data_IF_981999588254
#
_entry.id   IF_981999588254
#
_cell.length_a   1.000
_cell.length_b   1.000
_cell.length_c   1.000
_cell.angle_alpha   90.00
_cell.angle_beta   90.00
_cell.angle_gamma   90.00
#
_symmetry.space_group_name_H-M   'P 1'
#
loop_
_entity.id
_entity.type
_entity.pdbx_description
1 polymer ?
#
# COMPACT_ATOMS: atom_id res chain seq x y z
N UNK A 1 -20.73 -61.44 -9.92
CA UNK A 1 -20.21 -60.93 -8.28
C UNK A 1 -21.01 -59.78 -8.27
N UNK A 2 -22.31 -59.77 -7.52
CA UNK A 2 -22.37 -59.70 -6.01
C UNK A 2 -21.51 -58.73 -4.98
N UNK A 3 -21.42 -58.06 -3.86
CA UNK A 3 -23.02 -57.74 -3.57
C UNK A 3 -23.13 -56.03 -3.24
N UNK A 4 -24.28 -55.85 -2.73
CA UNK A 4 -24.49 -54.54 -2.00
C UNK A 4 -24.46 -54.78 -0.58
N UNK A 5 -24.57 -53.38 0.19
CA UNK A 5 -23.98 -53.34 1.34
C UNK A 5 -25.45 -53.61 2.62
N UNK A 6 -25.00 -53.49 3.69
CA UNK A 6 -26.15 -53.86 5.05
C UNK A 6 -25.60 -53.52 6.41
N UNK A 7 -26.42 -53.20 7.29
CA UNK A 7 -26.47 -52.94 9.00
C UNK A 7 -25.74 -51.59 9.56
N UNK A 8 -26.73 -50.89 10.25
CA UNK A 8 -27.55 -51.31 11.27
C UNK A 8 -27.05 -51.93 12.51
N UNK A 9 -27.44 -51.42 14.11
CA UNK A 9 -28.34 -51.10 14.53
C UNK A 9 -28.16 -49.67 15.85
N UNK A 10 -28.62 -49.64 16.63
CA UNK A 10 -28.83 -48.26 18.12
C UNK A 10 -27.90 -48.89 19.40
N UNK A 11 -28.38 -47.78 20.35
CA UNK A 11 -28.25 -48.15 21.94
C UNK A 11 -27.99 -46.97 22.39
N UNK A 12 -28.25 -46.13 23.38
CA UNK A 12 -29.34 -45.72 24.00
C UNK A 12 -29.90 -44.16 25.40
N UNK A 13 -30.58 -44.10 25.74
CA UNK A 13 -31.17 -42.99 26.78
C UNK A 13 -30.22 -42.78 28.06
N UNK A 14 -30.46 -42.32 28.99
CA UNK A 14 -31.65 -40.72 29.37
C UNK A 14 -31.14 -40.33 30.39
N UNK A 15 -31.83 -38.62 31.38
CA UNK A 15 -31.91 -38.52 32.38
C UNK A 15 -32.51 -36.96 32.38
N UNK A 16 -33.31 -36.62 33.22
CA UNK A 16 -34.37 -35.63 33.47
C UNK A 16 -34.41 -34.93 35.11
N UNK A 17 -34.51 -33.32 34.63
CA UNK A 17 -35.05 -32.66 35.68
C UNK A 17 -34.43 -32.14 36.92
N UNK A 18 -34.36 -30.75 37.61
CA UNK A 18 -35.27 -30.35 38.54
C UNK A 18 -34.96 -28.95 38.32
N UNK A 19 -36.29 -28.31 38.79
CA UNK A 19 -36.48 -26.47 39.26
C UNK A 19 -36.08 -26.46 40.61
N UNK A 20 -35.75 -25.43 40.86
CA UNK A 20 -36.29 -24.46 42.36
C UNK A 20 -36.34 -22.99 41.54
N UNK A 21 -37.67 -22.69 41.99
CA UNK A 21 -37.71 -20.89 42.03
C UNK A 21 -37.66 -20.13 43.48
N UNK A 22 -37.53 -18.98 43.35
CA UNK A 22 -37.82 -18.14 44.80
C UNK A 22 -37.41 -16.70 44.26
N UNK A 23 -38.43 -16.06 44.88
CA UNK A 23 -38.71 -14.62 44.75
C UNK A 23 -38.87 -14.10 46.06
N UNK A 24 -38.31 -12.21 46.07
CA UNK A 24 -38.94 -11.79 47.11
C UNK A 24 -38.28 -10.40 46.52
N UNK A 25 -39.37 -9.43 46.64
CA UNK A 25 -39.98 -8.15 47.14
C UNK A 25 -40.48 -8.01 48.59
N UNK A 26 -40.96 -7.23 49.59
CA UNK A 26 -41.43 -5.74 48.87
C UNK A 26 -41.02 -4.67 50.00
N UNK A 27 -41.32 -3.56 50.25
CA UNK A 27 -41.16 -2.55 51.09
C UNK A 27 -40.04 -1.70 51.91
N UNK A 28 -40.36 -0.40 51.62
CA UNK A 28 -41.05 0.68 51.84
C UNK A 28 -41.23 1.41 53.14
N UNK A 29 -41.39 2.91 53.50
CA UNK A 29 -40.67 3.40 54.81
C UNK A 29 -40.46 5.17 54.49
N UNK A 30 -41.40 5.99 55.32
CA UNK A 30 -41.14 7.82 55.41
C UNK A 30 -41.54 7.21 56.94
N UNK A 31 -41.78 8.51 57.58
CA UNK A 31 -41.05 9.86 57.33
C UNK A 31 -39.91 10.49 58.35
N UNK A 32 -39.78 11.48 58.77
CA UNK A 32 -38.73 11.84 59.39
C UNK A 32 -38.21 13.04 59.44
N UNK A 33 -38.27 14.74 59.69
CA UNK A 33 -37.76 15.80 59.40
C UNK A 33 -36.90 15.99 60.52
N UNK A 34 -35.30 17.05 60.28
CA UNK A 34 -34.94 17.87 60.62
C UNK A 34 -33.98 18.56 59.86
N UNK A 35 -33.54 20.02 59.83
CA UNK A 35 -33.59 21.16 58.90
C UNK A 35 -31.97 21.53 59.11
N UNK A 36 -31.83 21.79 57.61
CA UNK A 36 -30.63 22.80 57.34
C UNK A 36 -28.98 22.45 57.50
N UNK A 37 -28.19 22.55 56.86
CA UNK A 37 -27.70 23.60 55.73
C UNK A 37 -27.62 23.26 54.76
N UNK A 38 -28.19 24.45 53.56
CA UNK A 38 -27.70 24.24 52.45
C UNK A 38 -26.23 24.60 51.52
N UNK A 39 -25.48 23.35 51.07
CA UNK A 39 -23.97 23.76 50.79
C UNK A 39 -24.07 24.23 49.06
N UNK A 40 -23.41 25.36 48.55
CA UNK A 40 -23.36 25.43 47.50
C UNK A 40 -23.22 24.79 46.30
N UNK A 41 -23.98 25.32 45.42
CA UNK A 41 -24.16 24.14 44.17
C UNK A 41 -22.54 24.14 43.72
N UNK A 42 -22.18 22.65 44.01
CA UNK A 42 -21.49 22.25 43.08
C UNK A 42 -21.25 22.16 41.86
N UNK A 43 -20.91 23.10 40.67
CA UNK A 43 -20.51 22.63 39.49
C UNK A 43 -20.91 21.07 38.88
N UNK A 44 -21.77 21.04 38.29
CA UNK A 44 -21.88 19.91 37.63
C UNK A 44 -20.92 19.46 36.80
N UNK A 45 -19.88 18.63 36.67
CA UNK A 45 -19.02 18.26 35.42
C UNK A 45 -19.53 18.68 34.12
N UNK A 46 -19.75 19.71 33.37
CA UNK A 46 -19.59 20.17 32.05
C UNK A 46 -19.38 19.32 31.22
N UNK A 47 -20.40 18.58 30.57
CA UNK A 47 -19.82 17.68 29.21
C UNK A 47 -19.29 18.61 28.34
N UNK A 48 -17.91 17.72 28.70
CA UNK A 48 -16.71 18.17 27.79
C UNK A 48 -17.57 18.13 25.89
N UNK A 49 -17.51 19.19 25.16
CA UNK A 49 -17.68 19.16 23.76
C UNK A 49 -17.37 18.19 23.68
N UNK A 50 -17.70 16.75 23.27
CA UNK A 50 -17.50 16.26 21.73
C UNK A 50 -17.08 16.73 20.71
N UNK A 51 -16.14 16.89 20.02
CA UNK A 51 -15.80 17.20 19.18
C UNK A 51 -16.60 17.55 17.81
N UNK A 52 -17.78 18.42 17.61
CA UNK A 52 -18.68 18.45 16.47
C UNK A 52 -17.61 18.49 15.48
N UNK A 53 -17.53 17.52 14.62
CA UNK A 53 -17.01 18.07 13.28
C UNK A 53 -17.92 18.51 12.47
N UNK A 54 -17.65 19.61 12.47
CA UNK A 54 -18.01 21.09 11.76
C UNK A 54 -17.89 20.34 10.20
N UNK A 55 -18.46 20.07 9.42
CA UNK A 55 -18.75 19.61 8.05
C UNK A 55 -17.97 20.61 7.62
N UNK A 56 -16.94 20.25 7.02
CA UNK A 56 -15.98 21.10 5.91
C UNK A 56 -16.26 21.19 4.56
N UNK A 57 -16.79 22.49 4.34
CA UNK A 57 -17.93 22.92 3.14
C UNK A 57 -17.04 23.20 1.81
N UNK A 58 -16.71 22.15 1.41
CA UNK A 58 -15.56 21.52 0.25
C UNK A 58 -15.90 20.56 -0.56
N UNK A 59 -16.64 19.53 -0.26
CA UNK A 59 -17.38 18.37 -0.84
C UNK A 59 -16.48 17.29 -0.47
N UNK A 60 -15.84 17.66 0.42
CA UNK A 60 -14.73 16.28 0.84
C UNK A 60 -15.39 16.11 2.59
N UNK A 61 -15.47 14.61 2.72
CA UNK A 61 -16.23 14.22 3.39
C UNK A 61 -15.07 13.33 4.22
N UNK A 62 -15.23 13.47 5.83
CA UNK A 62 -14.22 12.44 6.38
C UNK A 62 -15.18 10.92 6.74
N UNK A 63 -13.83 9.73 6.79
CA UNK A 63 -14.74 8.57 7.18
C UNK A 63 -14.23 8.60 8.63
N UNK A 64 -15.69 8.50 9.80
CA UNK A 64 -14.74 8.72 10.82
C UNK A 64 -14.83 7.50 10.99
N UNK A 65 -13.84 7.38 12.54
CA UNK A 65 -13.41 5.74 12.79
C UNK A 65 -12.17 4.95 12.03
N UNK A 66 -11.85 5.76 11.44
CA UNK A 66 -10.33 5.41 10.74
C UNK A 66 -9.39 4.52 12.20
N UNK A 67 -8.73 3.47 11.99
CA UNK A 67 -8.31 2.87 12.91
C UNK A 67 -7.00 3.64 13.27
N UNK A 68 -6.73 3.45 14.55
CA UNK A 68 -5.53 3.99 15.51
C UNK A 68 -4.70 2.85 15.64
N UNK A 69 -3.55 2.91 15.38
CA UNK A 69 -2.73 1.44 16.11
C UNK A 69 -1.14 2.11 17.16
N UNK A 70 -0.42 1.50 17.74
CA UNK A 70 0.21 2.21 18.70
C UNK A 70 1.74 2.60 17.70
N UNK A 71 2.27 3.39 17.91
CA UNK A 71 3.31 3.68 17.51
C UNK A 71 3.13 4.29 16.32
N UNK A 72 4.09 4.65 15.54
CA UNK A 72 4.12 5.48 14.35
C UNK A 72 3.93 4.89 13.03
N UNK A 73 2.57 5.89 12.81
CA UNK A 73 1.73 5.74 11.25
C UNK A 73 3.14 5.56 9.79
N UNK A 74 3.41 4.84 10.02
CA UNK A 74 4.33 4.51 8.43
C UNK A 74 3.65 3.52 7.14
N UNK A 75 3.45 3.31 6.51
CA UNK A 75 3.71 2.63 5.40
C UNK A 75 2.04 2.23 5.09
N UNK A 76 1.09 3.91 4.88
CA UNK A 76 -0.45 3.49 4.45
C UNK A 76 -0.18 3.48 2.88
N UNK A 77 -0.91 2.26 2.74
CA UNK A 77 -1.64 2.13 1.37
C UNK A 77 -3.15 2.08 1.45
N UNK A 78 -3.40 2.59 0.33
CA UNK A 78 -4.93 2.94 0.16
C UNK A 78 -5.34 2.17 -1.34
N UNK A 79 -6.63 1.96 -1.50
CA UNK A 79 -6.62 1.11 -2.49
C UNK A 79 -8.69 1.17 -2.46
N UNK A 80 -9.17 0.67 -3.51
CA UNK A 80 -10.40 0.83 -4.08
C UNK A 80 -11.32 -0.71 -4.62
N UNK A 81 -11.49 -1.39 -4.17
CA UNK A 81 -12.78 -2.34 -5.73
C UNK A 81 -13.69 -2.03 -6.40
N UNK A 82 -13.86 -2.39 -7.45
CA UNK A 82 -14.37 -2.53 -8.37
C UNK A 82 -16.17 -2.06 -8.22
N UNK A 83 -16.55 -1.95 -6.49
CA UNK A 83 -17.35 -1.14 -5.92
C UNK A 83 -17.79 -0.30 -5.23
N UNK A 84 -16.47 -0.23 -5.22
CA UNK A 84 -16.39 1.68 -4.41
C UNK A 84 -15.86 1.36 -2.80
N UNK A 85 -15.92 -0.27 -2.65
CA UNK A 85 -15.09 -0.16 -1.36
C UNK A 85 -13.74 0.09 -0.92
N UNK A 86 -13.91 0.84 0.04
CA UNK A 86 -12.09 1.16 0.28
C UNK A 86 -11.33 -0.17 1.16
N UNK A 87 -10.19 0.11 1.10
CA UNK A 87 -9.33 -0.70 1.46
C UNK A 87 -7.47 0.25 2.11
N UNK A 88 -7.65 -0.33 3.19
CA UNK A 88 -6.49 0.69 3.82
C UNK A 88 -5.86 -0.07 4.59
N UNK A 89 -4.31 -0.48 4.39
CA UNK A 89 -3.18 -1.39 4.59
C UNK A 89 -2.49 0.05 5.88
N UNK A 90 -1.72 -0.38 6.93
CA UNK A 90 -1.68 0.41 7.74
C UNK A 90 -0.51 -0.56 8.97
N UNK A 91 0.59 0.34 9.28
CA UNK A 91 1.48 -0.43 10.60
C UNK A 91 1.61 0.85 11.88
N UNK A 92 1.34 -0.03 12.32
CA UNK A 92 1.53 0.18 14.18
C UNK A 92 3.72 0.20 14.38
N UNK A 93 3.24 -0.12 15.66
CA UNK A 93 5.10 -0.47 16.23
C UNK A 93 4.97 -2.03 16.56
N UNK A 94 4.29 -2.94 16.56
CA UNK A 94 3.82 -4.26 16.57
C UNK A 94 3.01 -5.03 15.36
N UNK A 95 2.14 -4.25 14.71
CA UNK A 95 1.48 -4.86 13.79
C UNK A 95 1.12 -3.70 12.58
N UNK A 96 0.86 -4.97 11.48
CA UNK A 96 0.12 -4.41 10.10
C UNK A 96 -0.98 -4.95 10.04
N UNK A 97 -2.20 -3.98 9.93
CA UNK A 97 -3.22 -4.51 9.84
C UNK A 97 -3.79 -3.38 8.24
N UNK A 98 -5.06 -4.71 7.95
CA UNK A 98 -5.63 -4.64 6.75
C UNK A 98 -6.75 -4.12 6.94
N UNK A 99 -7.98 -3.08 6.61
CA UNK A 99 -9.33 -2.82 6.76
C UNK A 99 -9.91 -2.46 5.83
N UNK A 100 -11.19 -3.04 5.79
CA UNK A 100 -12.08 -2.54 4.54
C UNK A 100 -13.00 -1.40 5.08
N UNK A 101 -13.90 -0.26 4.44
CA UNK A 101 -14.76 0.18 4.80
C UNK A 101 -15.65 -0.16 3.14
N UNK A 102 -17.10 -0.31 3.74
CA UNK A 102 -18.23 -1.19 2.63
C UNK A 102 -19.10 0.25 3.04
N UNK A 103 -19.39 1.08 2.14
CA UNK A 103 -19.99 2.05 1.75
C UNK A 103 -21.90 1.86 1.94
N UNK A 104 -21.98 0.28 1.37
CA UNK A 104 -23.20 -0.40 1.21
C UNK A 104 -24.13 -1.37 2.63
N UNK A 105 -23.34 -0.89 3.50
CA UNK A 105 -23.19 -1.92 4.67
C UNK A 105 -24.51 -1.26 5.93
N UNK A 106 -25.38 -1.88 6.71
CA UNK A 106 -26.63 -1.25 7.38
C UNK A 106 -25.78 -0.51 8.89
N UNK A 107 -24.35 -1.10 8.97
CA UNK A 107 -23.71 -0.55 9.88
C UNK A 107 -21.97 0.23 9.90
N UNK A 108 -21.92 1.32 9.19
CA UNK A 108 -20.77 2.17 9.19
C UNK A 108 -19.67 2.09 9.86
N UNK A 109 -18.09 1.38 9.27
CA UNK A 109 -17.44 1.12 9.97
C UNK A 109 -16.07 0.15 9.52
N UNK A 110 -15.10 1.17 9.50
CA UNK A 110 -13.73 -0.02 9.43
C UNK A 110 -13.76 -1.24 10.00
N UNK A 111 -13.98 -2.28 8.95
CA UNK A 111 -13.50 -3.95 9.51
C UNK A 111 -12.28 -4.23 9.33
N UNK A 112 -11.73 -4.59 10.68
CA UNK A 112 -10.45 -5.33 10.07
C UNK A 112 -10.47 -6.67 9.24
N UNK A 113 -9.54 -6.72 8.16
CA UNK A 113 -9.79 -7.73 7.70
C UNK A 113 -8.75 -8.87 6.88
N UNK A 114 -7.71 -8.10 7.69
CA UNK A 114 -6.32 -8.94 8.20
C UNK A 114 -5.93 -8.78 9.49
N UNK A 115 -5.36 -9.69 10.17
CA UNK A 115 -4.66 -9.62 11.84
C UNK A 115 -2.94 -9.82 11.42
N UNK A 116 -2.78 -9.04 12.54
CA UNK A 116 -1.19 -8.40 12.45
C UNK A 116 -0.04 -9.53 11.79
N UNK A 117 0.55 -8.90 11.26
CA UNK A 117 1.71 -9.24 10.20
C UNK A 117 2.75 -8.67 10.94
N UNK A 118 3.53 -9.59 11.39
CA UNK A 118 4.98 -8.54 11.60
C UNK A 118 5.96 -8.14 10.76
N UNK A 119 5.86 -6.91 10.90
CA UNK A 119 6.59 -5.80 10.04
C UNK A 119 8.15 -5.07 10.92
N UNK A 120 8.78 -4.67 9.54
CA UNK A 120 10.08 -3.75 9.92
C UNK A 120 9.56 -2.34 10.25
N UNK A 121 9.72 -2.17 12.09
CA UNK A 121 9.72 -1.26 12.31
C UNK A 121 10.14 0.40 11.62
N UNK A 122 11.37 -0.53 10.74
CA UNK A 122 11.79 0.81 10.16
C UNK A 122 11.62 1.17 8.53
N UNK A 123 10.60 0.45 8.38
CA UNK A 123 10.03 0.51 6.77
C UNK A 123 9.60 1.89 6.26
N UNK A 124 9.67 1.92 4.95
CA UNK A 124 9.15 3.18 4.15
C UNK A 124 8.48 3.11 3.57
N UNK A 125 8.09 1.38 3.11
CA UNK A 125 7.28 1.43 1.94
C UNK A 125 5.88 -0.26 2.54
N UNK A 126 4.49 0.64 1.95
CA UNK A 126 4.23 -1.23 1.91
C UNK A 126 3.21 -0.53 0.46
N UNK A 127 3.11 -1.71 -0.15
CA UNK A 127 1.92 -1.45 -1.31
C UNK A 127 0.73 -2.40 -1.18
N UNK A 128 -0.54 -2.08 -1.66
CA UNK A 128 -1.47 -3.03 -1.53
C UNK A 128 -2.38 -2.60 -2.61
N UNK A 129 -3.15 -3.62 -3.35
CA UNK A 129 -3.97 -3.53 -4.08
C UNK A 129 -4.96 -4.78 -4.66
N UNK A 130 -6.27 -4.13 -4.87
CA UNK A 130 -7.44 -5.45 -4.53
C UNK A 130 -7.89 -6.10 -6.36
N UNK A 131 -7.39 -7.39 -5.90
CA UNK A 131 -7.99 -7.51 -7.62
C UNK A 131 -9.03 -8.67 -7.64
N UNK A 132 -9.63 -8.70 -8.98
CA UNK A 132 -11.27 -8.71 -8.94
C UNK A 132 -12.47 -7.92 -7.83
N UNK A 133 -12.99 -9.03 -7.23
CA UNK A 133 -13.99 -7.95 -6.89
C UNK A 133 -13.65 -7.95 -5.22
N UNK A 134 -12.83 -9.01 -4.81
CA UNK A 134 -12.38 -8.71 -3.22
C UNK A 134 -11.25 -9.10 -2.98
N UNK A 135 -10.43 -9.73 -3.92
CA UNK A 135 -9.11 -10.51 -3.53
C UNK A 135 -7.70 -9.20 -3.08
N UNK A 136 -7.71 -9.63 -1.82
CA UNK A 136 -6.62 -8.49 -1.07
C UNK A 136 -5.14 -8.80 -1.41
N UNK A 137 -4.21 -7.82 -2.30
CA UNK A 137 -2.63 -8.42 -2.59
C UNK A 137 -1.91 -7.57 -1.88
N UNK A 138 -0.77 -7.60 -1.00
CA UNK A 138 0.08 -6.80 -0.31
C UNK A 138 1.57 -7.01 -0.19
N UNK A 139 2.61 -6.17 -0.72
CA UNK A 139 3.95 -6.27 -0.72
C UNK A 139 4.34 -5.59 0.36
N UNK A 140 5.29 -5.84 1.54
CA UNK A 140 5.53 -5.12 2.24
C UNK A 140 7.39 -5.38 2.75
N UNK A 141 7.82 -5.00 4.05
CA UNK A 141 9.14 -4.99 4.31
C UNK A 141 9.13 -5.72 6.02
N UNK A 142 9.96 -6.67 5.89
CA UNK A 142 9.86 -7.12 7.10
C UNK A 142 11.34 -7.43 8.09
N UNK A 143 11.38 -7.12 9.17
CA UNK A 143 12.54 -6.96 9.84
C UNK A 143 12.52 -7.02 11.04
N UNK A 144 12.65 -8.55 12.15
CA UNK A 144 12.40 -8.05 13.29
C UNK A 144 13.01 -7.70 14.25
N UNK A 145 14.48 -6.82 13.67
CA UNK A 145 15.42 -5.60 14.47
C UNK A 145 14.85 -4.13 13.32
N UNK A 146 15.61 -3.37 14.08
CA UNK A 146 15.17 -2.04 13.34
C UNK A 146 16.79 -2.41 12.62
N UNK A 147 16.71 -2.11 11.48
CA UNK A 147 17.73 -2.24 10.78
C UNK A 147 17.19 -1.55 9.22
N UNK A 148 18.43 -1.00 8.67
CA UNK A 148 18.00 0.19 7.22
C UNK A 148 17.32 -0.69 6.02
N UNK A 149 17.88 -1.88 5.87
CA UNK A 149 16.80 -2.63 4.87
C UNK A 149 16.06 -3.87 5.46
N UNK A 150 15.03 -4.16 5.15
CA UNK A 150 13.79 -5.12 5.07
C UNK A 150 13.93 -6.20 4.44
N UNK A 151 13.69 -7.17 4.78
CA UNK A 151 13.18 -8.36 3.86
C UNK A 151 11.88 -8.43 3.32
N UNK A 152 11.84 -8.19 1.79
CA UNK A 152 10.55 -8.24 0.82
C UNK A 152 9.68 -9.25 1.27
N UNK A 153 8.49 -9.21 2.19
CA UNK A 153 7.14 -10.55 2.15
C UNK A 153 5.94 -9.89 1.26
N UNK A 154 5.27 -10.42 0.56
CA UNK A 154 3.84 -10.66 -0.55
C UNK A 154 3.23 -11.36 0.19
N UNK A 155 1.85 -11.46 -0.45
CA UNK A 155 0.74 -11.99 0.14
C UNK A 155 -0.53 -11.43 -1.01
N UNK A 156 -1.36 -12.63 -0.96
CA UNK A 156 -2.70 -12.65 -1.35
C UNK A 156 -3.77 -13.45 -0.86
N UNK A 157 -4.89 -12.82 -0.08
CA UNK A 157 -5.94 -13.40 0.47
C UNK A 157 -7.09 -12.71 -0.11
N UNK A 158 -8.13 -13.83 0.66
CA UNK A 158 -9.72 -12.97 0.88
C UNK A 158 -9.86 -12.41 1.73
N UNK A 159 -10.47 -11.48 2.02
CA UNK A 159 -11.27 -10.60 2.99
C UNK A 159 -11.93 -11.15 3.71
N UNK A 160 -12.29 -12.20 3.59
CA UNK A 160 -13.78 -12.35 4.53
C UNK A 160 -13.34 -13.78 4.75
N UNK A 161 -12.08 -14.34 4.72
CA UNK A 161 -11.85 -15.22 5.88
C UNK A 161 -11.45 -15.28 7.13
N UNK A 162 -11.64 -16.02 7.74
CA UNK A 162 -11.62 -16.00 9.65
C UNK A 162 -10.62 -15.36 10.08
N UNK A 163 -9.01 -16.58 9.57
CA UNK A 163 -7.89 -15.50 9.65
C UNK A 163 -7.01 -15.59 8.71
N UNK A 164 -7.40 -14.29 8.12
CA UNK A 164 -5.90 -13.59 7.16
C UNK A 164 -4.97 -14.33 7.08
N UNK A 165 -3.95 -14.22 8.22
CA UNK A 165 -3.08 -14.83 8.93
C UNK A 165 -2.57 -16.52 8.70
N UNK A 166 -3.60 -16.95 9.05
CA UNK A 166 -4.28 -18.65 8.89
C UNK A 166 -4.45 -19.02 7.32
N UNK A 167 -4.88 -18.14 6.18
CA UNK A 167 -5.53 -18.42 5.26
C UNK A 167 -4.67 -18.40 3.87
N UNK A 168 -3.52 -17.81 4.23
CA UNK A 168 -2.47 -17.91 3.54
C UNK A 168 -1.06 -17.24 4.35
N UNK A 169 0.11 -17.46 4.67
CA UNK A 169 1.41 -17.27 4.95
C UNK A 169 2.09 -16.30 4.32
N UNK A 170 2.33 -14.99 4.61
CA UNK A 170 3.53 -14.58 3.74
C UNK A 170 4.50 -15.04 3.22
N UNK A 171 4.62 -15.06 1.29
CA UNK A 171 5.79 -15.21 0.86
C UNK A 171 6.82 -14.21 1.06
N UNK A 172 8.00 -15.25 1.32
CA UNK A 172 8.91 -14.69 1.48
C UNK A 172 10.02 -14.28 0.47
N UNK A 173 10.54 -12.93 -0.37
CA UNK A 173 10.88 -12.92 -1.26
C UNK A 173 12.18 -13.55 -1.74
N UNK A 174 13.10 -14.65 -1.89
CA UNK A 174 13.94 -15.44 -2.18
C UNK A 174 14.54 -15.21 -3.80
N UNK A 175 15.76 -14.60 -4.19
CA UNK A 175 16.85 -15.08 -5.12
C UNK A 175 17.45 -16.13 -4.88
N UNK A 176 17.84 -16.55 -5.93
CA UNK A 176 18.53 -17.81 -6.28
C UNK A 176 20.08 -17.57 -7.55
N UNK A 177 21.11 -18.35 -6.75
CA UNK A 177 22.44 -18.10 -7.40
C UNK A 177 23.36 -18.95 -7.78
N UNK A 178 23.80 -19.80 -8.86
CA UNK A 178 24.89 -20.48 -9.00
C UNK A 178 25.16 -20.13 -10.35
N UNK A 179 26.34 -20.53 -10.94
CA UNK A 179 26.67 -20.60 -12.72
C UNK A 179 27.96 -21.98 -12.28
N UNK A 180 27.33 -23.11 -12.73
CA UNK A 180 28.51 -23.84 -12.81
C UNK A 180 29.73 -24.22 -13.47
N UNK A 181 30.64 -23.99 -12.93
CA UNK A 181 32.28 -24.25 -13.59
C UNK A 181 31.87 -25.72 -14.20
N UNK A 182 32.34 -25.80 -14.89
CA UNK A 182 32.54 -27.32 -15.73
C UNK A 182 33.40 -28.21 -14.88
N UNK A 183 33.13 -29.77 -14.76
CA UNK A 183 33.75 -30.02 -13.93
C UNK A 183 34.56 -31.27 -14.72
N UNK A 184 36.23 -30.91 -14.94
CA UNK A 184 37.28 -31.58 -15.79
C UNK A 184 36.70 -33.38 -15.45
N UNK A 185 36.35 -33.97 -15.64
CA UNK A 185 36.08 -35.28 -15.67
C UNK A 185 35.33 -35.66 -14.35
N UNK A 186 33.96 -35.38 -14.41
CA UNK A 186 33.37 -36.74 -13.70
C UNK A 186 33.31 -36.75 -12.33
N UNK A 187 33.40 -35.45 -12.06
CA UNK A 187 33.22 -35.49 -9.93
C UNK A 187 31.61 -34.58 -9.71
N UNK A 188 31.09 -34.43 -9.17
CA UNK A 188 30.10 -34.30 -8.54
C UNK A 188 29.14 -33.13 -9.06
N UNK A 189 28.53 -32.58 -9.44
CA UNK A 189 27.56 -30.96 -9.53
C UNK A 189 27.58 -30.13 -8.07
N UNK A 190 27.80 -28.98 -8.45
CA UNK A 190 27.29 -27.96 -7.03
C UNK A 190 26.08 -28.15 -6.43
N UNK A 191 25.69 -27.93 -5.24
CA UNK A 191 25.30 -28.57 -4.47
C UNK A 191 23.66 -27.41 -4.71
N UNK A 192 22.57 -27.76 -3.87
CA UNK A 192 21.44 -26.91 -4.29
C UNK A 192 21.42 -24.92 -4.38
N UNK A 193 20.73 -24.58 -4.84
CA UNK A 193 21.14 -22.99 -5.08
C UNK A 193 21.07 -22.41 -4.04
N UNK A 194 21.95 -21.41 -3.59
CA UNK A 194 21.89 -20.64 -2.15
C UNK A 194 21.25 -19.47 -2.24
N UNK A 195 19.87 -19.78 -1.20
CA UNK A 195 18.78 -18.97 -1.38
C UNK A 195 19.24 -17.84 -0.33
N UNK A 196 19.23 -16.55 -1.26
CA UNK A 196 19.09 -15.33 -1.09
C UNK A 196 18.35 -14.48 -0.75
N UNK A 197 17.88 -13.78 0.77
CA UNK A 197 16.71 -12.75 1.11
C UNK A 197 16.75 -11.71 0.41
N UNK A 198 16.17 -11.08 -0.72
CA UNK A 198 15.92 -9.95 -0.95
C UNK A 198 15.88 -9.05 0.01
N UNK A 199 16.84 -7.96 -0.14
CA UNK A 199 16.60 -6.72 0.89
C UNK A 199 16.95 -5.63 0.11
N UNK A 200 15.85 -4.61 0.93
CA UNK A 200 15.75 -3.51 0.16
C UNK A 200 14.97 -2.29 1.68
N UNK A 201 15.37 -1.13 0.83
CA UNK A 201 14.91 -0.25 2.28
C UNK A 201 13.52 0.44 1.55
N UNK A 202 13.36 -0.06 0.20
CA UNK A 202 12.15 0.65 -0.21
C UNK A 202 11.19 -0.83 -1.49
N UNK A 203 10.05 -1.23 -1.43
CA UNK A 203 9.63 -1.77 -2.52
C UNK A 203 8.19 -1.45 -2.62
N UNK A 204 7.60 -1.04 -4.07
CA UNK A 204 6.65 -0.56 -4.86
C UNK A 204 5.57 -2.00 -5.15
N UNK A 205 4.28 -2.00 -5.31
CA UNK A 205 3.85 -3.20 -6.42
C UNK A 205 2.80 -2.88 -7.13
N UNK A 206 2.50 -3.46 -8.41
CA UNK A 206 1.38 -3.17 -8.70
C UNK A 206 0.88 -4.43 -9.32
N UNK A 207 -0.40 -4.82 -9.96
CA UNK A 207 -0.77 -6.13 -10.06
C UNK A 207 -1.05 -6.68 -11.98
N UNK A 208 -0.27 -7.51 -12.25
CA UNK A 208 -0.37 -8.36 -13.72
C UNK A 208 -1.97 -8.64 -14.50
N UNK A 209 -1.43 -8.91 -15.50
CA UNK A 209 -3.67 -9.11 -15.52
C UNK A 209 -4.01 -10.65 -15.66
N UNK A 210 -2.98 -10.91 -14.50
CA UNK A 210 -3.91 -13.01 -14.25
C UNK A 210 -3.61 -12.07 -12.52
N UNK A 211 -4.06 -10.92 -12.30
CA UNK A 211 -3.99 -10.63 -10.52
C UNK A 211 -2.91 -11.05 -9.95
N UNK A 212 -1.74 -10.95 -10.26
CA UNK A 212 -0.37 -11.85 -9.45
C UNK A 212 0.55 -10.08 -9.54
N UNK A 213 1.45 -10.27 -8.54
CA UNK A 213 1.94 -9.31 -7.95
C UNK A 213 3.11 -8.95 -9.35
N UNK A 214 3.53 -7.55 -9.41
CA UNK A 214 4.92 -7.24 -10.13
C UNK A 214 5.15 -6.51 -8.75
N UNK A 215 6.66 -7.03 -8.44
CA UNK A 215 7.20 -6.29 -7.36
C UNK A 215 8.88 -5.44 -7.81
N UNK A 216 8.56 -4.02 -7.71
CA UNK A 216 10.13 -3.64 -7.71
C UNK A 216 10.62 -2.53 -6.79
N UNK A 217 11.97 -2.96 -6.61
CA UNK A 217 12.46 -2.83 -5.59
C UNK A 217 13.85 -1.88 -5.55
N UNK A 218 14.49 -1.09 -4.55
CA UNK A 218 16.00 -1.30 -4.48
C UNK A 218 16.87 -2.21 -4.34
N UNK A 219 17.58 -3.00 -4.64
CA UNK A 219 18.05 -3.94 -3.95
C UNK A 219 19.54 -4.04 -3.50
N UNK A 220 19.58 -3.85 -1.76
CA UNK A 220 20.64 -3.17 -1.02
C UNK A 220 21.80 -4.26 -0.75
N UNK A 221 21.81 -5.67 -1.69
CA UNK A 221 22.61 -6.70 -1.31
C UNK A 221 23.82 -6.13 -1.93
N UNK A 222 24.62 -5.86 -0.47
CA UNK A 222 26.31 -5.92 -1.06
C UNK A 222 26.93 -6.77 -1.37
N UNK A 223 27.83 -7.02 -2.55
CA UNK A 223 28.67 -8.15 -2.82
C UNK A 223 29.35 -9.27 -1.82
N UNK A 224 28.70 -10.11 -1.74
CA UNK A 224 29.71 -11.40 -1.15
C UNK A 224 29.73 -12.46 -2.28
N UNK A 225 31.04 -12.63 -2.03
CA UNK A 225 31.59 -14.11 -2.81
C UNK A 225 31.58 -15.27 -2.15
N UNK A 226 30.46 -15.75 -2.19
CA UNK A 226 30.04 -17.64 -1.30
C UNK A 226 30.90 -18.42 -1.80
N UNK A 227 31.75 -18.92 -0.94
CA UNK A 227 32.88 -19.71 -1.96
C UNK A 227 32.44 -21.15 -0.71
N UNK A 228 31.88 -22.51 -1.11
CA UNK A 228 31.66 -23.18 -0.32
C UNK A 228 33.19 -24.35 -1.00
N UNK A 229 33.90 -24.82 -0.10
CA UNK A 229 34.97 -26.30 -0.40
C UNK A 229 34.18 -27.20 -0.31
N UNK A 230 34.20 -28.10 -1.70
CA UNK A 230 34.15 -29.23 -1.87
C UNK A 230 35.22 -30.11 -2.19
N UNK A 231 34.78 -31.65 -2.52
CA UNK A 231 35.96 -33.00 -1.96
C UNK A 231 36.39 -32.47 -3.38
N UNK A 232 35.57 -32.05 -4.59
CA UNK A 232 36.22 -31.74 -5.78
C UNK A 232 37.23 -30.45 -6.23
N UNK A 233 37.21 -29.41 -5.54
CA UNK A 233 37.09 -27.79 -5.63
C UNK A 233 36.37 -26.73 -4.61
N UNK A 234 36.62 -25.33 -5.14
CA UNK A 234 35.41 -24.76 -4.77
C UNK A 234 34.08 -24.01 -5.68
N UNK A 235 33.24 -24.24 -5.14
CA UNK A 235 32.23 -24.18 -5.64
C UNK A 235 32.14 -22.28 -5.41
N UNK A 236 31.91 -21.23 -6.36
CA UNK A 236 31.85 -20.21 -6.12
C UNK A 236 30.41 -19.06 -6.65
N UNK A 237 30.12 -19.07 -5.94
CA UNK A 237 28.77 -18.15 -5.94
C UNK A 237 28.72 -16.51 -5.70
N UNK A 238 28.15 -15.96 -6.49
CA UNK A 238 27.98 -14.58 -6.42
C UNK A 238 27.01 -14.42 -5.76
N UNK A 239 26.70 -13.99 -4.48
CA UNK A 239 25.54 -13.11 -3.90
C UNK A 239 25.24 -11.73 -4.00
N UNK A 240 23.93 -11.92 -4.14
CA UNK A 240 23.79 -10.71 -5.51
C UNK A 240 24.01 -9.45 -5.28
N UNK A 241 24.37 -9.08 -6.23
CA UNK A 241 24.73 -7.13 -6.35
C UNK A 241 23.76 -6.77 -6.99
N UNK A 242 22.62 -6.20 -6.03
CA UNK A 242 21.77 -4.94 -6.10
C UNK A 242 22.58 -3.41 -6.24
N UNK A 243 23.51 -3.14 -5.44
CA UNK A 243 24.15 -2.17 -5.27
C UNK A 243 22.77 -0.90 -5.39
N UNK A 244 21.76 -0.89 -4.52
CA UNK A 244 20.49 0.02 -4.79
C UNK A 244 19.97 0.14 -6.01
N UNK A 245 20.42 -0.95 -7.20
CA UNK A 245 20.04 -0.68 -8.75
C UNK A 245 18.45 -1.61 -8.63
N UNK A 246 17.69 -0.68 -9.34
CA UNK A 246 16.22 -1.09 -9.62
C UNK A 246 16.49 -3.21 -10.15
N UNK A 247 15.41 -3.49 -9.18
CA UNK A 247 15.43 -4.75 -9.81
C UNK A 247 13.84 -5.16 -9.30
N UNK A 248 12.97 -6.06 -10.10
CA UNK A 248 11.49 -6.29 -10.63
C UNK A 248 11.24 -7.98 -10.71
N UNK A 249 10.71 -8.29 -10.04
CA UNK A 249 10.27 -9.89 -9.53
C UNK A 249 8.68 -9.84 -9.90
N UNK A 250 8.06 -10.81 -10.42
CA UNK A 250 6.89 -11.41 -10.96
C UNK A 250 6.19 -12.59 -10.30
N UNK A 251 5.35 -12.44 -9.62
CA UNK A 251 5.14 -13.65 -9.17
C UNK A 251 4.32 -14.51 -9.77
N UNK A 252 3.50 -14.03 -11.26
CA UNK A 252 3.19 -15.08 -12.19
C UNK A 252 4.30 -16.44 -13.07
N UNK A 253 5.79 -15.71 -13.16
CA UNK A 253 6.44 -16.87 -13.37
C UNK A 253 6.90 -17.05 -12.14
N UNK A 254 7.38 -17.00 -11.47
CA UNK A 254 8.57 -17.04 -9.65
C UNK A 254 9.85 -16.23 -10.33
N UNK A 255 9.86 -15.08 -11.47
CA UNK A 255 11.47 -14.98 -12.40
C UNK A 255 11.70 -13.92 -11.64
N UNK A 256 12.85 -13.02 -11.98
CA UNK A 256 13.49 -12.28 -11.46
C UNK A 256 14.39 -11.13 -12.54
N UNK A 257 13.62 -9.72 -12.49
CA UNK A 257 14.44 -8.81 -13.47
C UNK A 257 15.31 -7.66 -12.42
N UNK A 258 16.74 -7.49 -12.91
CA UNK A 258 17.35 -7.08 -12.40
C UNK A 258 18.53 -6.61 -12.85
N UNK A 259 19.35 -5.62 -11.87
CA UNK A 259 19.59 -4.79 -12.11
C UNK A 259 19.84 -3.57 -12.99
N UNK A 260 18.60 -3.64 -13.27
CA UNK A 260 17.79 -2.71 -14.31
C UNK A 260 18.22 -1.54 -14.71
N UNK A 261 18.68 -0.56 -13.36
CA UNK A 261 19.06 0.85 -13.68
C UNK A 261 20.62 0.91 -14.13
N UNK A 262 21.22 2.30 -14.83
CA UNK A 262 22.31 2.18 -14.23
C UNK A 262 23.30 2.79 -13.43
N UNK A 263 22.49 3.35 -12.58
CA UNK A 263 22.85 3.40 -11.50
C UNK A 263 21.71 2.82 -10.19
N UNK A 264 22.00 3.71 -8.80
CA UNK A 264 20.92 3.62 -7.86
C UNK A 264 19.98 4.27 -7.90
N UNK A 265 18.81 3.49 -7.69
CA UNK A 265 17.27 3.59 -7.92
C UNK A 265 16.96 3.96 -6.58
N UNK A 266 16.07 4.89 -6.92
CA UNK A 266 15.31 5.70 -5.23
C UNK A 266 13.84 6.01 -5.31
N UNK A 267 13.15 5.95 -4.29
CA UNK A 267 11.25 6.81 -4.32
C UNK A 267 10.84 5.75 -5.58
N UNK A 268 11.08 4.20 -6.33
CA UNK A 268 10.68 3.77 -7.07
C UNK A 268 9.07 3.41 -6.73
N UNK A 269 8.11 3.54 -8.01
CA UNK A 269 6.91 3.67 -8.57
C UNK A 269 6.49 2.41 -9.14
N UNK A 270 5.34 2.02 -9.56
CA UNK A 270 4.64 0.64 -10.57
C UNK A 270 3.30 1.23 -11.18
N UNK A 271 3.21 1.23 -12.12
CA UNK A 271 1.75 1.33 -12.41
C UNK A 271 1.81 0.40 -13.88
N UNK A 272 0.71 -0.13 -13.72
CA UNK A 272 -0.13 -0.50 -15.37
C UNK A 272 -0.75 0.41 -15.77
N UNK A 273 -1.12 0.25 -17.10
CA UNK A 273 -2.18 0.50 -18.03
C UNK A 273 -3.44 0.40 -17.08
N UNK A 274 -4.44 0.97 -17.09
CA UNK A 274 -5.66 0.77 -16.23
C UNK A 274 -6.75 -0.09 -16.98
N UNK A 275 -7.52 -0.61 -16.62
CA UNK A 275 -8.91 -1.32 -17.24
C UNK A 275 -9.49 -1.10 -15.73
N UNK A 276 -10.71 -1.02 -16.09
CA UNK A 276 -12.04 -1.42 -14.77
C UNK A 276 -11.76 -2.45 -14.13
N UNK A 277 -11.01 -3.49 -14.25
CA UNK A 277 -10.94 -4.72 -13.12
C UNK A 277 -9.64 -4.92 -12.73
N UNK A 278 -8.82 -4.18 -13.08
CA UNK A 278 -7.16 -4.38 -12.94
C UNK A 278 -6.46 -3.80 -13.64
N UNK A 279 -5.28 -4.41 -14.33
CA UNK A 279 -4.20 -3.52 -15.08
C UNK A 279 -4.20 -4.32 -16.56
N UNK A 280 -3.17 -3.71 -17.46
CA UNK A 280 -2.94 -4.65 -19.06
C UNK A 280 -1.35 -4.28 -19.32
N UNK A 281 -0.53 -4.36 -20.03
CA UNK A 281 0.12 -3.74 -20.12
C UNK A 281 0.11 -3.22 -21.52
N UNK A 282 0.91 -1.30 -21.50
CA UNK A 282 2.21 -1.93 -21.24
C UNK A 282 2.31 -1.26 -19.36
N UNK A 283 3.43 -1.52 -19.00
CA UNK A 283 3.58 -1.46 -17.68
C UNK A 283 4.83 -0.36 -17.23
N UNK A 284 4.83 0.22 -16.42
CA UNK A 284 5.69 1.32 -16.14
C UNK A 284 6.15 1.23 -14.98
N UNK A 285 7.75 1.72 -14.46
CA UNK A 285 8.75 1.71 -13.34
C UNK A 285 9.50 3.02 -13.65
N UNK A 286 8.59 4.16 -12.48
CA UNK A 286 9.54 5.41 -12.25
C UNK A 286 10.27 5.30 -11.56
N UNK A 287 11.18 5.72 -11.09
CA UNK A 287 12.67 5.63 -9.89
C UNK A 287 13.49 7.40 -10.03
N UNK A 288 13.51 7.78 -8.97
CA UNK A 288 14.81 8.73 -8.98
C UNK A 288 15.98 7.82 -9.28
N UNK A 289 16.87 8.43 -10.21
CA UNK A 289 17.91 7.97 -10.70
C UNK A 289 19.26 8.55 -10.14
N UNK A 290 20.01 8.35 -9.47
CA UNK A 290 21.41 8.65 -8.77
C UNK A 290 22.62 8.70 -10.21
N UNK A 291 22.37 8.01 -11.01
CA UNK A 291 23.01 7.81 -12.36
C UNK A 291 23.16 9.34 -13.47
N UNK A 292 22.02 9.39 -13.17
CA UNK A 292 20.89 10.59 -13.82
C UNK A 292 20.89 12.47 -12.70
N UNK A 293 21.81 12.09 -11.65
CA UNK A 293 21.57 13.49 -10.50
C UNK A 293 20.48 13.88 -10.05
N UNK A 294 19.92 12.56 -9.90
CA UNK A 294 18.71 12.45 -8.92
C UNK A 294 17.58 13.19 -10.14
N UNK A 295 17.55 13.08 -11.25
CA UNK A 295 16.23 13.16 -11.95
C UNK A 295 15.54 12.12 -12.31
N UNK A 296 14.52 11.87 -12.89
CA UNK A 296 13.68 10.94 -13.05
C UNK A 296 13.98 10.20 -14.06
N UNK A 297 13.66 8.51 -14.05
CA UNK A 297 13.97 7.91 -14.86
C UNK A 297 12.71 6.45 -15.08
N UNK A 298 12.06 6.44 -16.28
CA UNK A 298 10.95 5.83 -16.32
C UNK A 298 11.85 4.47 -17.77
N UNK A 299 11.19 3.72 -16.91
CA UNK A 299 11.08 1.92 -18.12
C UNK A 299 9.70 1.60 -18.29
N UNK A 300 9.74 1.12 -19.27
CA UNK A 300 8.40 0.71 -20.02
C UNK A 300 8.83 -0.61 -19.91
N UNK A 301 7.99 -2.37 -19.68
CA UNK A 301 8.44 -3.47 -19.24
C UNK A 301 6.82 -4.10 -20.43
N UNK A 302 7.02 -4.81 -20.62
CA UNK A 302 6.03 -5.67 -21.97
C UNK A 302 6.65 -7.14 -21.98
N UNK A 303 5.38 -8.14 -21.89
CA UNK A 303 6.41 -9.92 -22.21
C UNK A 303 6.00 -9.61 -23.04
N UNK A 304 7.43 -10.53 -24.10
CA UNK A 304 7.26 -11.31 -25.23
C UNK A 304 7.48 -12.18 -25.67
N UNK A 305 6.27 -12.07 -26.31
CA UNK A 305 5.94 -13.88 -26.66
C UNK A 305 7.01 -14.83 -27.69
N UNK A 306 7.90 -14.28 -28.40
CA UNK A 306 8.97 -15.04 -28.85
C UNK A 306 9.90 -15.35 -27.98
N UNK A 307 10.55 -14.34 -27.12
CA UNK A 307 11.49 -14.32 -26.22
C UNK A 307 11.01 -15.21 -25.11
N UNK A 308 9.94 -15.24 -24.35
CA UNK A 308 9.02 -15.60 -23.48
C UNK A 308 9.63 -14.96 -22.36
N UNK A 309 10.13 -13.70 -22.06
CA UNK A 309 10.26 -12.80 -21.54
C UNK A 309 10.03 -11.55 -21.40
N UNK A 310 10.22 -11.12 -20.33
CA UNK A 310 9.97 -9.41 -20.18
C UNK A 310 11.10 -8.08 -20.87
N UNK A 311 10.94 -7.51 -21.70
CA UNK A 311 11.95 -6.85 -22.30
C UNK A 311 11.34 -5.59 -21.44
N UNK A 312 12.80 -4.98 -21.09
CA UNK A 312 12.43 -3.38 -20.55
C UNK A 312 13.55 -2.38 -21.86
N UNK A 313 12.75 -0.99 -21.63
CA UNK A 313 13.47 -0.39 -22.64
C UNK A 313 12.68 1.52 -21.27
N UNK A 314 13.82 2.38 -21.62
CA UNK A 314 13.16 3.44 -21.38
C UNK A 314 12.65 4.42 -22.34
N UNK A 315 11.47 5.11 -21.43
CA UNK A 315 10.77 5.59 -21.82
C UNK A 315 10.83 6.94 -22.00
N UNK A 316 11.62 7.69 -22.98
CA UNK A 316 12.25 8.62 -23.31
C UNK A 316 13.53 9.09 -22.67
N UNK A 317 14.23 10.24 -22.39
CA UNK A 317 15.50 10.49 -22.22
C UNK A 317 15.08 10.42 -20.43
N UNK A 318 16.06 9.46 -19.94
CA UNK A 318 16.81 9.17 -18.76
C UNK A 318 17.01 10.83 -17.73
N UNK A 319 16.25 10.45 -16.30
CA UNK A 319 17.22 12.00 -15.55
C UNK A 319 15.85 13.03 -16.24
N UNK A 320 14.87 12.86 -16.47
CA UNK A 320 14.21 14.19 -17.34
C UNK A 320 13.59 15.31 -16.60
N UNK A 321 13.50 14.96 -15.39
CA UNK A 321 13.26 15.95 -14.49
C UNK A 321 13.90 17.11 -13.81
N UNK A 322 15.51 16.94 -13.90
CA UNK A 322 16.34 17.40 -13.00
C UNK A 322 15.59 16.86 -11.40
N UNK A 323 17.08 17.25 -10.55
CA UNK A 323 16.47 16.75 -9.16
C UNK A 323 15.08 17.27 -8.76
N UNK A 324 14.59 15.91 -8.48
CA UNK A 324 12.94 15.55 -7.87
C UNK A 324 12.55 14.56 -6.60
N UNK A 325 11.84 15.02 -5.79
CA UNK A 325 11.32 14.14 -4.76
C UNK A 325 9.27 13.69 -4.87
N UNK A 326 9.23 13.03 -3.89
CA UNK A 326 7.89 12.32 -3.73
C UNK A 326 7.68 12.23 -4.75
N UNK A 327 8.32 11.45 -6.09
CA UNK A 327 7.63 10.92 -6.87
C UNK A 327 6.14 9.75 -6.81
N UNK A 328 5.56 10.55 -7.71
CA UNK A 328 4.24 9.33 -8.26
C UNK A 328 4.36 9.02 -9.51
N UNK A 329 3.63 7.86 -10.08
CA UNK A 329 3.00 7.65 -11.27
C UNK A 329 1.65 6.88 -11.12
N UNK A 330 1.34 7.88 -13.02
CA UNK A 330 -0.01 6.95 -13.44
C UNK A 330 0.35 6.66 -14.77
N UNK A 331 -1.14 5.92 -15.18
CA UNK A 331 -0.80 6.01 -16.44
C UNK A 331 -2.33 5.92 -17.25
N UNK A 332 -2.53 6.64 -18.01
CA UNK A 332 -3.99 7.03 -18.84
C UNK A 332 -4.40 5.29 -19.09
N UNK A 333 -5.77 5.28 -19.60
CA UNK A 333 -6.11 4.31 -20.34
C UNK A 333 -6.07 3.96 -21.48
N UNK A 334 -5.37 4.80 -22.52
CA UNK A 334 -4.18 4.73 -23.74
C UNK A 334 -3.08 4.26 -23.29
N UNK A 335 -2.77 3.99 -22.34
CA UNK A 335 -1.18 3.84 -21.70
C UNK A 335 -0.03 4.92 -21.47
N UNK A 336 -0.44 5.61 -21.30
CA UNK A 336 0.21 6.91 -21.55
C UNK A 336 0.59 7.32 -20.14
N UNK A 337 1.76 7.25 -19.82
CA UNK A 337 2.46 7.16 -18.20
C UNK A 337 2.90 8.86 -18.04
N UNK A 338 1.98 9.35 -16.69
CA UNK A 338 1.94 10.58 -16.31
C UNK A 338 2.84 10.34 -14.55
N UNK A 339 3.81 11.36 -14.49
CA UNK A 339 4.49 11.88 -13.15
C UNK A 339 4.33 12.83 -12.51
N UNK A 340 4.11 12.85 -11.48
CA UNK A 340 3.83 14.23 -10.63
C UNK A 340 4.76 14.18 -9.66
N UNK A 341 5.62 15.25 -9.19
CA UNK A 341 6.58 14.98 -8.15
C UNK A 341 6.99 16.63 -7.68
N UNK A 342 7.46 16.55 -6.81
CA UNK A 342 8.38 17.90 -6.27
C UNK A 342 9.92 18.06 -6.79
N UNK A 343 9.75 19.03 -7.85
CA UNK A 343 10.68 19.57 -8.38
C UNK A 343 11.90 20.38 -8.32
N UNK A 344 12.91 20.60 -9.00
CA UNK A 344 13.76 21.41 -7.97
C UNK A 344 13.80 22.82 -7.40
N UNK A 345 12.76 23.34 -7.89
CA UNK A 345 12.28 24.53 -7.46
C UNK A 345 11.07 24.60 -6.12
N UNK A 346 10.81 23.30 -5.51
CA UNK A 346 10.08 23.07 -4.96
C UNK A 346 8.46 22.64 -5.06
N UNK A 347 8.35 23.41 -6.06
CA UNK A 347 6.77 23.33 -6.74
C UNK A 347 6.40 21.79 -7.38
N UNK A 348 5.52 21.45 -6.96
CA UNK A 348 4.40 20.26 -7.97
C UNK A 348 4.59 20.86 -9.39
N UNK A 349 5.15 19.64 -10.04
CA UNK A 349 5.31 19.14 -11.55
C UNK A 349 4.66 17.99 -12.11
N UNK A 350 4.30 18.22 -12.84
CA UNK A 350 2.99 16.90 -13.73
C UNK A 350 3.74 16.97 -15.09
N UNK A 351 4.18 16.08 -15.57
CA UNK A 351 5.01 15.48 -16.92
C UNK A 351 4.07 14.24 -17.28
N UNK A 352 3.75 14.09 -18.80
CA UNK A 352 3.51 13.34 -19.62
C UNK A 352 4.54 12.77 -20.63
N UNK A 353 4.31 11.55 -20.91
CA UNK A 353 5.20 11.04 -22.10
C UNK A 353 4.18 11.59 -23.71
N UNK A 354 4.69 12.39 -24.53
CA UNK A 354 3.87 12.35 -25.54
C UNK A 354 4.43 11.42 -26.75
N UNK A 355 4.97 10.41 -26.81
CA UNK A 355 5.56 9.43 -27.42
C UNK A 355 7.37 9.58 -27.93
N UNK A 356 7.10 10.70 -27.59
CA UNK A 356 9.30 11.40 -28.16
C UNK A 356 9.46 12.18 -26.63
N UNK A 357 8.36 12.69 -26.02
CA UNK A 357 9.02 13.41 -24.96
C UNK A 357 8.48 13.34 -23.62
N UNK A 358 9.03 13.69 -22.48
CA UNK A 358 8.51 14.32 -21.73
C UNK A 358 8.14 15.69 -21.48
N UNK A 359 6.53 15.95 -21.26
CA UNK A 359 5.92 16.69 -21.33
C UNK A 359 5.13 17.86 -20.77
N UNK A 360 5.15 19.20 -19.87
CA UNK A 360 4.78 19.85 -18.65
C UNK A 360 2.73 19.23 -18.92
N UNK A 361 1.94 18.90 -18.13
CA UNK A 361 0.78 18.98 -17.61
C UNK A 361 0.53 20.40 -17.40
N UNK A 362 -0.52 20.77 -18.60
CA UNK A 362 -0.54 22.31 -18.36
C UNK A 362 0.31 23.28 -18.15
N UNK A 363 0.11 24.80 -18.12
CA UNK A 363 1.06 25.91 -17.99
C UNK A 363 1.01 26.32 -16.73
N UNK A 364 2.36 27.07 -16.95
CA UNK A 364 2.72 27.46 -15.21
C UNK A 364 3.08 26.86 -13.93
N UNK A 365 2.97 27.46 -12.86
CA UNK A 365 3.27 26.68 -11.61
C UNK A 365 1.53 26.36 -11.25
N UNK A 366 1.90 24.84 -10.88
CA UNK A 366 0.66 23.95 -10.33
C UNK A 366 0.04 24.40 -8.73
N UNK A 367 1.38 24.65 -8.31
CA UNK A 367 1.48 25.59 -6.86
C UNK A 367 1.95 26.78 -6.82
N UNK A 368 1.65 27.31 -5.17
CA UNK A 368 2.14 28.46 -5.11
C UNK A 368 2.93 28.75 -3.92
N UNK A 369 3.35 27.63 -3.70
CA UNK A 369 4.17 27.56 -2.40
C UNK A 369 4.63 25.93 -2.15
N UNK A 370 5.69 25.39 -1.73
CA UNK A 370 6.84 24.20 -0.90
C UNK A 370 5.64 22.93 -0.74
N UNK A 371 5.44 21.85 -2.12
CA UNK A 371 4.85 20.89 -2.36
C UNK A 371 5.63 19.95 -1.52
N UNK A 372 4.83 18.82 -1.13
CA UNK A 372 5.83 17.61 -0.60
C UNK A 372 4.76 16.62 -0.71
N UNK A 373 5.28 15.47 -0.78
CA UNK A 373 3.84 13.92 -0.56
C UNK A 373 3.01 14.22 -1.27
N UNK A 374 3.79 14.13 -2.61
CA UNK A 374 2.74 13.86 -4.02
C UNK A 374 2.52 12.87 -4.12
N UNK A 375 1.03 12.96 -4.52
CA UNK A 375 0.34 11.23 -5.34
C UNK A 375 -0.57 11.86 -6.45
N UNK A 376 -0.24 11.21 -7.50
CA UNK A 376 -1.34 11.25 -8.81
C UNK A 376 -1.88 10.16 -9.00
N UNK A 377 -3.31 9.99 -9.41
CA UNK A 377 -3.96 9.34 -9.60
C UNK A 377 -5.23 9.38 -11.16
N UNK A 378 -5.61 8.45 -11.64
CA UNK A 378 -6.52 9.32 -13.35
C UNK A 378 -7.49 8.66 -12.58
N UNK A 379 -8.32 9.49 -13.23
CA UNK A 379 -9.72 9.17 -13.90
C UNK A 379 -9.81 8.29 -14.84
N UNK A 380 -10.23 6.89 -14.77
CA UNK A 380 -10.34 5.90 -15.96
C UNK A 380 -11.22 5.91 -17.08
N UNK A 381 -12.10 6.83 -16.87
CA UNK A 381 -13.09 7.49 -17.82
C UNK A 381 -12.87 8.42 -18.81
N UNK A 382 -12.29 9.43 -17.67
CA UNK A 382 -12.31 10.87 -18.70
C UNK A 382 -10.56 11.03 -19.29
N UNK A 383 -9.58 10.20 -18.84
CA UNK A 383 -8.06 10.19 -18.31
C UNK A 383 -8.08 11.65 -17.92
N UNK A 384 -8.14 12.21 -16.86
CA UNK A 384 -7.87 13.60 -16.16
C UNK A 384 -7.66 13.13 -15.07
N UNK A 385 -5.92 13.21 -14.99
CA UNK A 385 -5.41 13.22 -14.01
C UNK A 385 -5.82 14.15 -12.44
N UNK A 386 -5.87 13.65 -11.73
CA UNK A 386 -5.71 14.07 -10.14
C UNK A 386 -4.41 14.44 -9.16
N UNK A 387 -4.05 15.36 -8.96
CA UNK A 387 -2.79 14.99 -8.12
C UNK A 387 -3.72 15.63 -6.56
N UNK A 388 -3.36 15.16 -5.57
CA UNK A 388 -2.97 15.29 -4.32
C UNK A 388 -1.41 15.57 -3.71
N UNK A 389 -1.46 16.99 -2.83
CA UNK A 389 0.08 17.04 -2.13
C UNK A 389 -0.37 17.77 -0.71
N UNK A 390 0.85 17.89 -0.21
CA UNK A 390 1.02 18.97 0.78
C UNK A 390 1.51 20.27 0.59
N UNK A 391 0.89 21.52 1.13
CA UNK A 391 1.21 22.84 0.74
C UNK A 391 0.91 23.10 2.11
N UNK A 392 2.01 23.71 3.21
CA UNK A 392 1.51 24.26 4.42
C UNK A 392 0.79 22.92 5.64
N UNK A 393 -0.13 23.42 5.98
CA UNK A 393 -0.73 23.02 6.88
C UNK A 393 -1.61 22.12 5.88
N UNK A 394 -1.99 21.83 5.05
CA UNK A 394 -3.23 21.52 4.04
C UNK A 394 -2.78 20.57 3.34
N UNK A 395 -3.68 19.47 3.04
CA UNK A 395 -3.33 18.45 2.10
C UNK A 395 -4.69 19.36 0.80
N UNK A 396 -4.05 19.17 -0.43
CA UNK A 396 -4.89 19.82 -1.72
C UNK A 396 -4.47 18.88 -2.42
N UNK A 397 -5.76 18.99 -3.36
CA UNK A 397 -6.29 17.82 -4.90
C UNK A 397 -6.60 19.25 -5.53
N UNK A 398 -5.77 18.56 -6.52
CA UNK A 398 -6.62 19.59 -8.07
C UNK A 398 -6.48 18.30 -8.77
N UNK A 399 -7.57 18.76 -10.12
CA UNK A 399 -7.44 17.81 -11.57
C UNK A 399 -7.14 18.81 -12.59
N UNK A 400 -6.59 18.40 -13.54
CA UNK A 400 -6.37 18.81 -14.80
C UNK A 400 -7.54 19.07 -15.71
N UNK A 401 -8.53 19.88 -15.62
CA UNK A 401 -9.67 20.52 -16.48
C UNK A 401 -8.97 20.45 -18.21
N UNK A 402 -7.90 20.10 -18.68
CA UNK A 402 -7.68 20.34 -19.86
C UNK A 402 -6.79 21.20 -20.12
N UNK A 403 -6.76 22.21 -19.66
CA UNK A 403 -6.21 23.95 -20.23
C UNK A 403 -5.42 24.38 -18.40
N UNK A 404 -6.06 23.73 -17.19
CA UNK A 404 -5.47 24.73 -16.20
C UNK A 404 -5.34 23.38 -15.08
N UNK A 405 -4.84 23.16 -13.65
CA UNK A 405 -4.90 22.92 -12.61
C UNK A 405 -6.08 23.39 -11.81
N UNK A 406 -7.31 23.00 -11.80
CA UNK A 406 -8.86 23.64 -10.81
C UNK A 406 -8.68 22.72 -9.77
N UNK A 407 -8.65 23.44 -8.53
CA UNK A 407 -8.99 22.43 -7.10
C UNK A 407 -10.62 21.67 -7.14
N UNK A 408 -9.94 20.92 -6.44
CA UNK A 408 -11.26 19.66 -5.88
C UNK A 408 -12.27 19.98 -4.79
N UNK A 409 -12.95 20.23 -4.58
CA UNK A 409 -13.10 20.73 -3.14
C UNK A 409 -12.52 22.46 -2.95
N UNK A 410 -11.91 21.80 -1.62
CA UNK A 410 -11.16 22.71 -0.95
C UNK A 410 -10.15 22.32 0.03
N UNK A 411 -8.97 23.02 0.51
CA UNK A 411 -8.13 22.94 1.40
C UNK A 411 -8.39 21.33 2.57
N UNK A 412 -7.91 20.41 2.57
CA UNK A 412 -8.19 19.96 3.91
C UNK A 412 -7.27 20.19 4.66
N UNK A 413 -7.08 20.30 6.03
CA UNK A 413 -6.71 20.69 6.96
C UNK A 413 -5.34 19.40 7.71
N UNK A 414 -4.52 19.45 7.47
CA UNK A 414 -3.48 18.50 7.79
C UNK A 414 -2.22 19.33 9.04
N UNK A 415 -1.73 18.80 9.87
CA UNK A 415 -0.64 19.18 11.04
C UNK A 415 0.82 19.51 9.94
N UNK A 416 1.28 20.61 10.52
CA UNK A 416 2.41 21.27 9.61
C UNK A 416 3.57 20.01 10.45
N UNK A 417 4.35 19.70 10.12
CA UNK A 417 5.67 18.69 10.13
C UNK A 417 5.49 17.35 10.33
N UNK A 418 4.15 16.72 9.96
CA UNK A 418 3.91 15.46 9.98
C UNK A 418 4.60 14.78 8.60
N UNK A 419 5.78 14.43 9.28
CA UNK A 419 7.11 13.66 8.21
C UNK A 419 6.83 12.33 8.00
N UNK A 420 5.58 11.97 7.78
CA UNK A 420 4.81 10.31 7.05
C UNK A 420 3.95 10.79 6.82
N UNK A 421 3.50 11.82 6.32
CA UNK A 421 2.12 12.52 5.42
C UNK A 421 2.81 11.50 3.89
N UNK A 422 2.01 9.94 4.14
CA UNK A 422 2.01 9.25 3.02
C UNK A 422 0.63 9.62 2.12
N UNK A 423 0.21 10.89 1.26
CA UNK A 423 -1.23 11.16 0.67
C UNK A 423 -0.97 10.41 -0.60
N UNK A 424 -2.08 9.38 0.27
CA UNK A 424 -2.53 8.41 -0.94
C UNK A 424 -3.90 8.68 -1.45
N UNK A 425 -3.62 9.06 -2.90
CA UNK A 425 -4.92 9.51 -3.93
C UNK A 425 -5.07 8.25 -4.63
N UNK A 426 -6.52 8.31 -4.89
CA UNK A 426 -7.08 7.19 -5.67
C UNK A 426 -8.34 8.04 -6.35
N UNK A 427 -9.00 7.20 -7.37
CA UNK A 427 -9.95 7.51 -8.03
C UNK A 427 -10.69 6.37 -7.44
N UNK A 428 -11.99 6.50 -6.89
CA UNK A 428 -12.90 5.51 -6.74
C UNK A 428 -13.69 5.51 -7.64
N UNK A 429 -14.55 4.08 -7.41
CA UNK A 429 -15.53 3.68 -8.74
C UNK A 429 -16.83 4.24 -7.83
N UNK A 430 -17.57 4.97 -7.89
CA UNK A 430 -19.50 5.17 -7.42
C UNK A 430 -19.94 4.21 -8.16
N UNK A 431 -19.98 4.68 -9.72
CA UNK A 431 -20.63 3.67 -10.91
C UNK A 431 -20.01 3.49 -11.64
N UNK A 432 -20.65 2.75 -12.88
CA UNK A 432 -19.82 2.57 -14.09
C UNK A 432 -19.04 3.86 -14.88
N UNK A 433 -19.76 4.92 -14.55
CA UNK A 433 -19.50 6.35 -15.25
C UNK A 433 -18.91 7.08 -14.59
N UNK A 434 -18.65 6.91 -13.18
CA UNK A 434 -18.56 8.31 -11.97
C UNK A 434 -17.79 7.44 -11.09
N UNK A 435 -16.42 8.64 -11.40
CA UNK A 435 -14.83 8.03 -10.18
C UNK A 435 -15.03 9.38 -9.68
N UNK A 436 -14.74 9.26 -8.43
CA UNK A 436 -14.50 10.53 -7.78
C UNK A 436 -13.13 10.07 -6.44
N UNK A 437 -12.33 11.13 -6.03
CA UNK A 437 -11.16 11.08 -5.23
C UNK A 437 -11.44 10.42 -3.93
N UNK A 438 -10.39 9.95 -3.60
CA UNK A 438 -10.63 9.37 -2.38
C UNK A 438 -8.99 9.20 -1.89
N UNK A 439 -8.76 9.73 -0.98
CA UNK A 439 -7.99 10.12 0.18
C UNK A 439 -7.11 9.40 1.24
N UNK A 440 -6.29 8.90 1.45
CA UNK A 440 -5.58 8.56 2.62
C UNK A 440 -4.18 9.28 3.51
N UNK A 441 -3.80 9.81 4.52
CA UNK A 441 -3.01 10.35 4.76
C UNK A 441 -2.90 10.23 6.07
N UNK A 442 -1.21 10.45 6.77
CA UNK A 442 -1.44 10.53 8.11
C UNK A 442 -2.43 11.66 8.85
N UNK A 443 -3.39 11.15 9.59
CA UNK A 443 -4.19 12.07 11.16
C UNK A 443 -3.82 12.66 12.08
N UNK A 444 -2.46 12.35 12.44
CA UNK A 444 -1.76 13.01 13.73
C UNK A 444 -0.58 12.96 13.38
N UNK A 445 -0.02 13.72 14.06
CA UNK A 445 1.63 13.49 14.62
C UNK A 445 2.27 12.41 14.98
N UNK A 446 3.28 11.92 14.07
CA UNK A 446 3.79 10.76 14.61
C UNK A 446 4.69 10.52 15.66
N UNK A 447 3.81 9.65 16.63
CA UNK A 447 4.18 9.92 18.35
C UNK A 447 4.63 8.48 18.35
N UNK A 448 5.37 8.03 19.35
CA UNK A 448 6.25 6.66 19.92
C UNK A 448 4.56 5.88 20.50
N UNK A 449 3.83 6.44 20.85
CA UNK A 449 2.86 6.12 21.74
C UNK A 449 1.31 5.86 20.57
N UNK A 450 0.88 6.38 20.05
CA UNK A 450 -0.10 6.09 18.88
C UNK A 450 -0.35 7.58 17.94
N UNK A 451 -1.05 6.85 16.68
CA UNK A 451 -0.97 7.81 15.47
C UNK A 451 -2.27 7.11 14.53
N UNK A 452 -3.00 8.30 14.25
CA UNK A 452 -4.13 8.27 13.44
C UNK A 452 -3.90 8.17 12.00
N UNK A 453 -4.96 7.82 10.99
CA UNK A 453 -5.11 8.12 9.69
C UNK A 453 -6.44 9.08 9.29
N UNK A 454 -6.06 10.00 8.48
CA UNK A 454 -7.19 10.75 7.94
C UNK A 454 -7.36 10.03 6.34
N UNK A 455 -8.50 9.57 6.40
CA UNK A 455 -9.45 9.24 5.34
C UNK A 455 -10.70 9.71 4.67
N UNK A 456 -10.72 9.81 3.66
CA UNK A 456 -11.77 10.75 2.92
C UNK A 456 -12.09 10.62 1.73
N UNK A 457 -13.48 11.21 1.24
CA UNK A 457 -13.99 10.66 -0.23
C UNK A 457 -14.83 12.29 -0.45
N UNK A 458 -14.64 12.52 -1.74
CA UNK A 458 -15.07 13.77 -2.10
C UNK A 458 -16.47 13.31 -3.30
N UNK A 459 -17.30 14.31 -2.83
CA UNK A 459 -18.71 14.63 -2.99
C UNK A 459 -18.48 15.75 -3.93
N UNK A 460 -19.22 15.99 -4.98
CA UNK A 460 -19.22 17.35 -6.04
C UNK A 460 -20.28 18.09 -5.75
#
# INVERSE_FOLDING_TARGET
>A
MNLKPKHIFYLTSAMTISLIISSCVPFGGSVGDSPVPVPNPTSSPTPTPTPTVTPVATGWNSITSAPSVNGRANNVGFTSDQVGNLYLSYQGSESFAIYRYVFSQAALGWQQVASTQNMSLSSYSSSIAVSAINTVNIAYLYSPTPQPSGVIQFLAALPDKIDFANSASPIQLQSYSYTPTPPFGGTEACPEPIEHQAKASEATMTLDTSAKQIIAFSNELTYVLVQQQMESGICTAPAFRGNSKLSIYFASEQNFYTALSDGAASQIKLAGTPTAVGNKAPFYVAYKDAANGGGISVQQFSYNNTTEQYDFAYVGAKGFSGDANFISLAVDTTGTPYVAYESSNQLLAVQKFDGTNWVSVGSGNITAGVTTWVSISMDIKTNTPYVAYQEGSYIKVKKFDGTNWVMVGGNIPNIQSNYGSYTNLIMRQESIDYWQPSLAFQGSLPGSESSSLSTLYYTP
#
